data_IF_560214555427
#
_entry.id   IF_560214555427
#
_cell.length_a   1.000
_cell.length_b   1.000
_cell.length_c   1.000
_cell.angle_alpha   90.00
_cell.angle_beta   90.00
_cell.angle_gamma   90.00
#
_symmetry.space_group_name_H-M   'P 1'
#
loop_
_entity.id
_entity.type
_entity.pdbx_description
1 polymer ?
#
# COMPACT_ATOMS: atom_id res chain seq x y z
N UNK A 1 19.46 1.08 -7.62
CA UNK A 1 18.92 2.09 -6.16
C UNK A 1 20.28 1.81 -5.01
N UNK A 2 21.09 2.56 -4.81
CA UNK A 2 22.08 2.43 -4.16
C UNK A 2 21.24 2.87 -2.30
N UNK A 3 20.98 1.79 -1.86
CA UNK A 3 20.73 1.87 -0.22
C UNK A 3 18.79 1.82 -0.27
N UNK A 4 18.43 0.95 -1.08
CA UNK A 4 17.37 0.06 -1.28
C UNK A 4 17.15 -1.53 -0.66
N UNK A 5 16.60 -1.85 0.21
CA UNK A 5 16.72 -3.50 0.72
C UNK A 5 15.14 -3.80 0.65
N UNK A 6 15.13 -4.87 0.02
CA UNK A 6 13.74 -5.65 -0.51
C UNK A 6 14.01 -6.61 0.19
N UNK A 7 12.53 -6.77 0.72
CA UNK A 7 12.06 -7.80 1.25
C UNK A 7 10.42 -8.33 0.78
N UNK A 8 10.59 -9.47 -0.02
CA UNK A 8 9.74 -10.19 -0.70
C UNK A 8 8.69 -10.93 0.57
N UNK A 9 7.80 -10.50 0.65
CA UNK A 9 6.53 -10.56 1.46
C UNK A 9 5.71 -12.40 1.31
N UNK A 10 5.33 -11.75 -0.20
CA UNK A 10 4.24 -12.61 -0.80
C UNK A 10 4.93 -13.02 -2.33
N UNK A 11 3.99 -13.40 -2.85
CA UNK A 11 4.14 -13.48 -4.60
C UNK A 11 4.26 -11.76 -4.94
N UNK A 12 3.05 -11.52 -4.51
CA UNK A 12 2.49 -10.35 -4.72
C UNK A 12 2.81 -8.87 -4.28
N UNK A 13 3.50 -8.88 -2.85
CA UNK A 13 3.78 -8.06 -1.57
C UNK A 13 5.40 -7.91 -1.65
N UNK A 14 5.95 -6.69 -1.58
CA UNK A 14 7.17 -6.49 -1.54
C UNK A 14 7.08 -5.07 -0.65
N UNK A 15 8.08 -5.21 0.23
CA UNK A 15 8.61 -3.90 1.44
C UNK A 15 9.96 -3.18 0.79
N UNK A 16 10.06 -2.76 0.87
CA UNK A 16 11.37 -1.85 -0.21
C UNK A 16 11.91 -0.58 0.66
N UNK A 17 13.07 -1.30 2.11
CA UNK A 17 13.47 0.01 2.74
C UNK A 17 14.37 0.69 2.32
N UNK A 18 14.35 1.98 2.43
CA UNK A 18 14.86 2.99 2.18
C UNK A 18 16.08 3.55 3.37
N UNK A 19 17.38 3.12 3.16
CA UNK A 19 18.16 2.80 3.92
C UNK A 19 19.27 4.49 4.14
N UNK A 20 18.77 4.64 2.79
CA UNK A 20 19.17 6.12 2.77
C UNK A 20 19.07 7.42 4.15
N UNK A 21 17.70 7.21 4.04
CA UNK A 21 17.34 8.17 5.05
C UNK A 21 17.97 8.47 6.43
N UNK A 22 18.25 7.27 6.65
CA UNK A 22 18.79 6.60 7.72
C UNK A 22 20.43 7.88 8.58
N UNK A 23 20.90 8.01 7.33
CA UNK A 23 22.44 8.48 7.34
C UNK A 23 22.26 10.11 7.57
N UNK A 24 20.68 10.54 7.41
CA UNK A 24 20.66 12.03 7.16
C UNK A 24 20.05 12.59 8.16
N UNK A 25 19.58 11.78 8.87
CA UNK A 25 18.69 11.75 10.28
C UNK A 25 20.00 11.68 11.90
N UNK A 26 20.99 11.47 11.46
CA UNK A 26 21.85 10.77 13.03
C UNK A 26 22.13 12.25 13.54
N UNK A 27 21.38 13.15 14.00
CA UNK A 27 21.19 14.34 14.43
C UNK A 27 19.77 14.63 15.44
N UNK A 28 18.68 14.06 14.93
CA UNK A 28 17.54 14.03 15.75
C UNK A 28 16.75 12.75 16.32
N UNK A 29 16.80 13.51 17.55
CA UNK A 29 15.89 12.14 18.79
C UNK A 29 15.04 11.51 18.07
N UNK A 30 14.59 9.93 17.97
CA UNK A 30 13.62 9.23 17.47
C UNK A 30 12.24 9.74 18.02
N UNK A 31 11.46 10.70 17.73
CA UNK A 31 10.40 11.13 18.11
C UNK A 31 9.03 10.48 17.23
N UNK A 32 9.18 10.29 15.98
CA UNK A 32 8.56 9.76 14.93
C UNK A 32 8.84 8.27 14.38
N UNK A 33 7.82 7.56 14.20
CA UNK A 33 8.14 6.34 13.29
C UNK A 33 8.34 6.78 11.89
N UNK A 34 9.23 6.39 11.20
CA UNK A 34 9.28 6.46 9.97
C UNK A 34 7.85 6.32 8.74
N UNK A 35 7.24 7.04 7.68
CA UNK A 35 6.51 6.91 7.26
C UNK A 35 6.57 5.97 6.12
N UNK A 36 5.46 5.19 5.74
CA UNK A 36 5.57 4.18 5.12
C UNK A 36 4.41 4.55 3.69
N UNK A 37 4.65 4.75 2.61
CA UNK A 37 3.96 4.46 1.25
C UNK A 37 3.25 3.17 1.19
N UNK A 38 1.93 2.76 1.10
CA UNK A 38 1.49 1.76 0.32
C UNK A 38 0.93 2.31 -0.73
N UNK A 39 1.95 1.43 -1.59
CA UNK A 39 1.53 1.73 -3.42
C UNK A 39 1.18 0.14 -4.18
N UNK A 40 0.13 0.62 -4.64
CA UNK A 40 -1.10 -0.51 -5.25
C UNK A 40 -0.95 0.07 -6.65
N UNK A 41 0.16 -0.63 -7.51
CA UNK A 41 0.53 -0.21 -8.72
C UNK A 41 -0.83 -0.66 -9.56
N UNK A 42 -1.15 -0.51 -11.33
CA UNK A 42 -1.80 -0.68 -12.32
C UNK A 42 -1.88 -2.53 -12.54
N UNK A 43 -2.32 -2.89 -12.96
CA UNK A 43 -2.41 -4.11 -13.28
C UNK A 43 -1.29 -4.87 -14.88
N UNK A 44 -0.36 -5.47 -14.46
CA UNK A 44 0.70 -6.13 -15.36
C UNK A 44 1.78 -4.92 -15.05
N UNK A 45 1.51 -4.07 -14.15
CA UNK A 45 2.67 -3.31 -14.27
C UNK A 45 4.16 -3.84 -14.26
N UNK A 46 4.84 -3.21 -14.98
CA UNK A 46 6.46 -3.43 -15.19
C UNK A 46 7.39 -3.09 -14.22
N UNK A 47 8.54 -3.62 -13.74
CA UNK A 47 8.87 -3.89 -12.39
C UNK A 47 9.70 -2.54 -12.80
N UNK A 48 9.98 -1.64 -13.82
CA UNK A 48 10.76 -0.87 -14.24
C UNK A 48 9.92 0.34 -13.84
N UNK A 49 8.99 0.65 -14.27
CA UNK A 49 7.89 1.69 -13.77
C UNK A 49 7.44 1.97 -12.42
N UNK A 50 7.13 0.54 -11.83
CA UNK A 50 6.85 0.24 -10.50
C UNK A 50 8.57 1.24 -9.55
N UNK A 51 9.42 1.24 -9.78
CA UNK A 51 11.10 1.79 -9.40
C UNK A 51 10.75 2.62 -9.57
N UNK A 52 10.43 3.35 -10.48
CA UNK A 52 10.25 5.45 -10.93
C UNK A 52 9.19 5.94 -9.84
N UNK A 53 8.35 5.29 -9.55
CA UNK A 53 7.31 5.97 -8.67
C UNK A 53 8.21 5.31 -7.30
N UNK A 54 8.20 4.47 -7.00
CA UNK A 54 9.11 4.52 -5.47
C UNK A 54 10.16 4.84 -5.41
N UNK A 55 10.74 5.77 -6.41
CA UNK A 55 11.95 6.49 -6.40
C UNK A 55 11.71 8.07 -5.85
N UNK A 56 10.53 8.34 -6.22
CA UNK A 56 9.83 9.50 -5.69
C UNK A 56 9.99 9.82 -4.48
N UNK A 57 9.24 8.34 -4.02
CA UNK A 57 9.01 8.75 -2.25
C UNK A 57 10.44 8.30 -1.84
N UNK A 58 11.24 7.38 -1.87
CA UNK A 58 12.45 6.91 -1.21
C UNK A 58 13.00 8.78 -1.53
N UNK A 59 12.88 10.05 -2.18
CA UNK A 59 13.54 10.92 -2.06
C UNK A 59 12.90 11.68 -0.72
N UNK A 60 12.38 11.20 -0.70
CA UNK A 60 11.22 12.45 0.64
C UNK A 60 11.03 11.60 1.96
N UNK A 61 11.91 9.98 1.99
CA UNK A 61 12.05 9.66 3.05
C UNK A 61 11.45 8.43 3.26
N UNK A 62 10.33 8.20 2.33
CA UNK A 62 9.59 6.82 2.62
C UNK A 62 10.26 5.26 2.63
N UNK A 63 9.48 4.51 3.36
CA UNK A 63 9.71 3.08 2.81
C UNK A 63 8.68 2.99 1.78
N UNK A 64 8.64 1.96 1.01
CA UNK A 64 7.40 1.67 0.17
C UNK A 64 7.19 -0.01 0.40
N UNK A 65 5.55 0.00 0.58
CA UNK A 65 4.96 -1.54 0.08
C UNK A 65 4.16 -1.27 -1.13
N UNK A 66 4.93 -2.27 -1.41
CA UNK A 66 4.14 -2.30 -2.69
C UNK A 66 3.51 -3.80 -2.82
N UNK A 67 2.29 -3.52 -3.27
CA UNK A 67 0.76 -4.54 -3.49
C UNK A 67 0.40 -4.86 -4.48
N UNK A 68 0.53 -5.53 -5.34
CA UNK A 68 0.21 -5.93 -6.67
C UNK A 68 -0.96 -6.61 -6.58
N UNK A 69 -1.91 -6.27 -7.65
CA UNK A 69 -3.21 -7.31 -7.53
C UNK A 69 -3.29 -7.86 -9.14
N UNK A 70 -3.80 -9.44 -8.56
CA UNK A 70 -4.45 -10.18 -9.84
C UNK A 70 -5.61 -9.82 -10.39
N UNK A 71 -6.55 -10.30 -12.10
CA UNK A 71 -7.32 -10.07 -12.61
C UNK A 71 -8.31 -10.69 -11.63
N UNK A 72 -8.13 -11.93 -11.18
CA UNK A 72 -8.81 -13.00 -10.69
C UNK A 72 -9.36 -12.33 -9.55
N UNK A 73 -8.52 -11.44 -8.76
CA UNK A 73 -9.45 -10.59 -7.34
C UNK A 73 -10.13 -9.92 -8.14
N UNK A 74 -10.18 -9.38 -9.04
CA UNK A 74 -10.88 -7.88 -9.53
C UNK A 74 -12.14 -8.72 -10.18
N UNK A 75 -12.11 -10.15 -10.84
CA UNK A 75 -13.34 -10.00 -11.63
C UNK A 75 -13.93 -10.99 -10.68
N UNK A 76 -13.69 -11.62 -9.29
CA UNK A 76 -14.05 -12.81 -8.12
C UNK A 76 -13.82 -11.68 -7.06
N UNK A 77 -15.00 -11.02 -6.64
CA UNK A 77 -15.59 -10.59 -5.41
C UNK A 77 -14.84 -11.02 -4.25
N UNK A 78 -15.09 -12.56 -3.92
CA UNK A 78 -14.74 -13.07 -2.61
C UNK A 78 -13.52 -12.89 -2.59
N UNK A 79 -12.50 -13.36 -3.85
CA UNK A 79 -11.28 -13.32 -3.70
C UNK A 79 -10.23 -11.89 -3.71
N UNK A 80 -11.06 -10.72 -4.42
CA UNK A 80 -10.68 -8.91 -3.95
C UNK A 80 -10.93 -9.05 -2.52
N UNK A 81 -12.25 -9.72 -1.53
CA UNK A 81 -12.02 -9.22 -0.27
C UNK A 81 -11.33 -10.01 0.34
N UNK A 82 -10.77 -11.09 0.07
CA UNK A 82 -9.87 -12.51 0.96
C UNK A 82 -8.47 -11.02 0.78
N UNK A 83 -8.03 -10.84 -0.51
CA UNK A 83 -7.20 -10.69 -0.51
C UNK A 83 -6.97 -8.98 0.00
N UNK A 84 -7.63 -8.26 -0.04
CA UNK A 84 -8.09 -6.91 1.39
C UNK A 84 -8.05 -7.38 2.28
N UNK A 85 -8.21 -8.10 2.56
CA UNK A 85 -8.36 -9.10 4.41
C UNK A 85 -6.55 -9.37 4.43
N UNK A 86 -5.88 -9.83 3.92
CA UNK A 86 -4.47 -9.98 3.95
C UNK A 86 -3.50 -8.87 4.28
N UNK A 87 -4.01 -8.09 3.27
CA UNK A 87 -3.42 -6.42 3.03
C UNK A 87 -3.83 -5.97 4.78
N UNK A 88 -4.99 -5.63 4.88
CA UNK A 88 -5.29 -5.41 6.11
C UNK A 88 -4.43 -5.60 7.02
N UNK A 89 -4.67 -6.99 7.27
CA UNK A 89 -3.76 -8.19 9.15
C UNK A 89 -2.26 -7.28 8.28
N UNK A 90 -1.79 -7.51 7.54
CA UNK A 90 -0.17 -6.84 6.88
C UNK A 90 0.41 -5.38 7.71
N UNK A 91 -0.88 -4.62 7.20
CA UNK A 91 -0.74 -2.89 7.66
C UNK A 91 -1.13 -2.53 9.28
N UNK A 92 -1.75 -3.68 9.71
CA UNK A 92 -1.89 -4.10 11.29
C UNK A 92 -0.79 -4.67 12.01
N UNK A 93 -0.07 -5.44 11.12
CA UNK A 93 1.21 -6.05 11.71
C UNK A 93 2.58 -5.04 12.81
N UNK A 94 2.92 -5.45 13.97
CA UNK A 94 3.96 -5.18 14.56
C UNK A 94 4.70 -3.80 13.83
N UNK A 95 5.18 -4.33 12.51
CA UNK A 95 5.79 -3.75 11.79
C UNK A 95 5.57 -2.63 11.17
N UNK A 96 4.07 -2.10 10.68
CA UNK A 96 3.36 -1.04 9.99
C UNK A 96 2.56 -0.50 10.75
N UNK A 97 2.07 -1.04 11.64
CA UNK A 97 0.96 -0.83 12.97
C UNK A 97 1.04 1.07 13.49
N UNK A 98 2.28 1.00 13.83
CA UNK A 98 2.27 2.29 14.24
C UNK A 98 3.28 3.88 13.49
N UNK A 99 3.17 3.72 12.36
CA UNK A 99 3.74 3.84 10.71
C UNK A 99 2.67 4.94 10.09
N UNK A 100 2.95 5.93 9.93
CA UNK A 100 2.75 6.80 9.49
C UNK A 100 2.15 6.45 7.75
N UNK A 101 0.71 6.21 7.84
CA UNK A 101 0.73 5.63 6.50
C UNK A 101 0.24 6.62 5.17
N UNK A 102 0.69 6.89 4.04
CA UNK A 102 0.30 6.85 2.84
C UNK A 102 -0.29 5.96 2.13
N UNK A 103 -1.29 6.29 0.95
CA UNK A 103 -1.69 5.58 0.07
C UNK A 103 -2.00 6.24 -1.33
N UNK A 104 -1.23 5.30 -2.52
CA UNK A 104 -1.30 5.76 -3.54
C UNK A 104 -1.79 4.58 -4.34
N UNK A 105 -3.12 4.76 -5.09
CA UNK A 105 -3.66 3.42 -5.84
C UNK A 105 -3.79 4.06 -7.18
N UNK A 106 -3.46 2.69 -8.40
CA UNK A 106 -3.36 3.37 -9.40
C UNK A 106 -4.71 2.36 -9.69
N UNK A 107 -5.37 2.68 -10.78
CA UNK A 107 -6.07 1.89 -11.72
C UNK A 107 -6.45 0.79 -10.91
N UNK A 108 -6.79 -0.22 -10.93
CA UNK A 108 -7.60 -1.74 -10.19
C UNK A 108 -6.76 -1.77 -9.33
N UNK A 109 -5.67 -1.17 -8.68
CA UNK A 109 -4.95 -1.37 -7.18
C UNK A 109 -6.12 -0.09 -6.21
N UNK A 110 -6.93 0.77 -6.67
CA UNK A 110 -7.76 1.23 -5.86
C UNK A 110 -8.79 0.68 -5.60
N UNK A 111 -9.32 -0.29 -6.67
CA UNK A 111 -10.35 -1.89 -6.02
C UNK A 111 -9.22 -2.63 -5.09
N UNK A 112 -8.26 -2.73 -5.39
CA UNK A 112 -7.74 -3.35 -4.19
C UNK A 112 -8.25 -2.72 -2.86
N UNK A 113 -7.51 -1.40 -2.65
CA UNK A 113 -7.59 -0.66 -1.59
C UNK A 113 -9.25 0.03 -0.69
N UNK A 114 -9.90 -0.80 -1.98
CA UNK A 114 -11.53 -0.47 -1.54
C UNK A 114 -11.83 -1.86 -0.54
N UNK A 115 -11.43 -3.24 -1.63
CA UNK A 115 -11.41 -4.33 -0.33
C UNK A 115 -10.81 -4.17 0.98
N UNK A 116 -9.92 -3.12 0.96
CA UNK A 116 -9.29 -2.84 2.78
C UNK A 116 -10.16 -2.61 3.20
N UNK A 117 -10.80 -0.96 2.61
CA UNK A 117 -11.64 -0.37 3.54
C UNK A 117 -12.86 -1.32 3.67
N UNK A 118 -13.45 -1.81 2.81
CA UNK A 118 -14.50 -3.08 3.13
C UNK A 118 -14.42 -3.98 4.62
N UNK A 119 -13.98 -4.20 4.89
CA UNK A 119 -12.98 -5.23 5.88
C UNK A 119 -12.78 -4.05 7.00
N UNK A 120 -12.45 -2.41 6.93
CA UNK A 120 -12.50 -1.89 7.83
C UNK A 120 -13.83 -1.57 7.85
N UNK A 121 -14.54 -0.94 7.14
CA UNK A 121 -15.46 -0.47 7.59
C UNK A 121 -16.56 -1.50 8.52
N UNK A 122 -16.36 -2.90 8.44
CA UNK A 122 -17.13 -3.65 9.52
C UNK A 122 -17.05 -3.64 10.66
N UNK A 123 -15.67 -2.81 11.14
CA UNK A 123 -15.38 -2.71 12.99
C UNK A 123 -14.67 -1.48 12.71
N UNK A 124 -15.46 -0.47 12.65
CA UNK A 124 -14.39 0.99 12.78
C UNK A 124 -13.58 1.14 13.82
N UNK A 125 -14.02 0.73 14.96
CA UNK A 125 -13.47 1.04 15.99
C UNK A 125 -12.20 0.14 16.52
N UNK A 126 -12.30 -1.23 16.13
CA UNK A 126 -11.11 -2.55 15.85
C UNK A 126 -9.82 -1.44 15.00
N UNK A 127 -10.15 -1.08 13.71
CA UNK A 127 -9.59 -0.30 12.97
C UNK A 127 -9.03 1.29 12.63
N UNK A 128 -9.39 1.57 14.15
CA UNK A 128 -9.43 3.32 14.21
C UNK A 128 -7.54 3.04 14.22
N UNK A 129 -6.96 2.60 14.77
CA UNK A 129 -5.37 3.14 14.47
C UNK A 129 -5.06 3.08 13.30
N UNK A 130 -5.24 1.55 12.46
CA UNK A 130 -5.26 2.23 10.68
C UNK A 130 -5.61 3.91 10.29
N UNK A 131 -6.97 3.85 10.34
CA UNK A 131 -7.80 5.35 9.79
C UNK A 131 -6.82 6.55 10.24
N UNK A 132 -6.59 6.47 11.75
CA UNK A 132 -5.95 7.97 12.43
C UNK A 132 -4.56 7.49 11.45
N UNK A 133 -4.07 7.07 11.16
CA UNK A 133 -2.94 7.17 10.99
C UNK A 133 -2.21 7.45 9.61
N UNK A 134 -3.64 7.11 8.69
CA UNK A 134 -3.73 7.46 7.20
C UNK A 134 -3.55 9.40 7.66
N UNK A 135 -1.91 9.11 6.01
CA UNK A 135 -2.34 10.87 6.31
C UNK A 135 -2.67 11.25 4.93
N UNK A 136 -2.80 10.56 3.96
CA UNK A 136 -3.48 10.75 2.48
C UNK A 136 -3.77 9.58 1.73
N UNK A 137 -4.56 10.27 0.58
CA UNK A 137 -4.57 9.88 0.12
C UNK A 137 -4.63 10.08 -1.57
N UNK A 138 -3.72 9.12 -2.95
CA UNK A 138 -3.48 9.45 -3.88
C UNK A 138 -4.31 8.64 -5.01
N UNK A 139 -5.19 9.11 -5.78
CA UNK A 139 -5.76 8.17 -6.81
C UNK A 139 -5.45 8.58 -8.14
N UNK A 140 -4.96 7.57 -8.84
CA UNK A 140 -4.36 7.70 -10.42
C UNK A 140 -5.46 6.81 -11.20
N UNK A 141 -6.36 7.58 -12.26
CA UNK A 141 -6.62 7.21 -13.14
C UNK A 141 -7.89 5.15 -12.45
N UNK A 142 -8.46 5.66 -11.27
CA UNK A 142 -9.02 4.52 -10.88
C UNK A 142 -10.17 3.95 -11.50
N UNK A 143 -10.05 2.72 -11.31
CA UNK A 143 -11.05 1.68 -12.24
C UNK A 143 -12.22 1.67 -10.84
N UNK A 144 -13.10 2.20 -11.14
CA UNK A 144 -14.29 2.30 -10.54
C UNK A 144 -15.53 1.33 -11.25
N UNK A 145 -16.52 0.89 -10.70
CA UNK A 145 -17.97 0.30 -11.56
C UNK A 145 -18.72 -0.28 -10.17
N UNK A 146 -19.72 -0.63 -10.83
CA UNK A 146 -20.75 -1.76 -9.84
C UNK A 146 -20.96 -2.76 -10.87
N UNK A 147 -21.59 -4.27 -10.42
CA UNK A 147 -21.78 -5.10 -10.93
C UNK A 147 -22.83 -4.64 -11.94
N UNK A 148 -23.60 -3.95 -11.87
CA UNK A 148 -24.30 -3.14 -12.96
C UNK A 148 -23.98 -2.69 -13.99
N UNK A 149 -22.73 -2.45 -13.84
CA UNK A 149 -21.96 -1.24 -14.79
C UNK A 149 -21.33 -2.82 -15.74
N UNK A 150 -20.85 -3.42 -15.17
CA UNK A 150 -19.71 -4.53 -15.78
C UNK A 150 -20.30 -5.83 -16.30
N UNK A 151 -21.54 -5.82 -16.25
CA UNK A 151 -22.03 -6.88 -16.62
C UNK A 151 -23.24 -6.93 -18.25
N UNK A 152 -22.52 -5.57 -18.74
CA UNK A 152 -23.24 -5.21 -19.93
C UNK A 152 -22.21 -5.52 -21.16
#
# INVERSE_FOLDING_TARGET
>A
MTGVTAHKISKHITFLANDVAGTLTAGVSPVHPKPILLLLPWLGSRPQAIAKYCEIYFRTGFDVLVVESEVSQFLWPRWGLEYGGHVLELLESERFSQRPLLVHAFSIGGYTFAQVLVHVAKDTQRYQGLTNRIRGHIYDSLVMGSLEHMAN
#
